data_IF_630961692188
#
_entry.id   IF_630961692188
#
_cell.length_a   1.000
_cell.length_b   1.000
_cell.length_c   1.000
_cell.angle_alpha   90.00
_cell.angle_beta   90.00
_cell.angle_gamma   90.00
#
_symmetry.space_group_name_H-M   'P 1'
#
loop_
_entity.id
_entity.type
_entity.pdbx_description
1 polymer ?
#
# COMPACT_ATOMS: atom_id res chain seq x y z
N UNK A 1 -0.21 -9.83 20.36
CA UNK A 1 -0.25 -9.33 19.04
C UNK A 1 1.18 -9.02 18.22
N UNK A 2 1.62 -10.14 17.30
CA UNK A 2 3.15 -8.94 16.66
C UNK A 2 2.84 -8.68 15.57
N UNK A 3 3.73 -7.36 15.15
CA UNK A 3 3.87 -7.42 14.23
C UNK A 3 4.75 -7.56 13.10
N UNK A 4 4.78 -7.88 11.57
CA UNK A 4 5.37 -8.49 10.41
C UNK A 4 5.28 -7.00 9.27
N UNK A 5 6.81 -7.21 8.89
CA UNK A 5 6.59 -5.98 7.70
C UNK A 5 7.47 -7.30 6.15
N UNK A 6 6.82 -6.81 5.42
CA UNK A 6 6.84 -7.80 4.33
C UNK A 6 7.09 -6.51 3.25
N UNK A 7 8.38 -6.55 2.78
CA UNK A 7 9.65 -5.41 2.20
C UNK A 7 9.54 -5.94 0.57
N UNK A 8 9.20 -6.00 -0.51
CA UNK A 8 8.90 -6.49 -1.92
C UNK A 8 9.77 -6.01 -2.57
N UNK A 9 11.40 -6.13 -3.01
CA UNK A 9 12.06 -5.76 -3.96
C UNK A 9 12.36 -6.57 -5.23
N UNK A 10 12.91 -5.93 -6.30
CA UNK A 10 13.07 -6.74 -7.65
C UNK A 10 14.46 -7.12 -7.70
N UNK A 11 15.44 -6.54 -6.57
CA UNK A 11 16.68 -6.38 -6.65
C UNK A 11 17.16 -7.32 -5.90
N UNK A 12 18.15 -8.23 -6.37
CA UNK A 12 18.80 -8.87 -5.11
C UNK A 12 20.21 -7.87 -4.08
N UNK A 13 20.37 -7.01 -4.70
CA UNK A 13 20.94 -5.54 -3.97
C UNK A 13 19.91 -4.44 -2.92
N UNK A 14 20.15 -4.72 -2.17
CA UNK A 14 19.50 -3.80 -1.33
C UNK A 14 20.04 -2.19 -1.31
N UNK A 15 19.20 -1.27 -1.16
CA UNK A 15 19.99 0.03 -1.55
C UNK A 15 20.08 0.45 0.12
N UNK A 16 20.39 1.56 0.35
CA UNK A 16 20.73 2.68 1.80
C UNK A 16 19.15 2.56 2.11
N UNK A 17 18.38 3.13 1.41
CA UNK A 17 16.71 3.30 1.61
C UNK A 17 16.29 2.30 2.10
N UNK A 18 16.26 1.21 1.33
CA UNK A 18 15.63 -0.39 1.98
C UNK A 18 16.36 -0.81 3.42
N UNK A 19 17.65 -0.33 3.68
CA UNK A 19 18.62 -0.97 4.80
C UNK A 19 18.20 0.32 5.88
N UNK A 20 17.70 0.98 5.75
CA UNK A 20 17.35 2.23 7.26
C UNK A 20 15.84 1.98 7.07
N UNK A 21 15.16 1.70 6.24
CA UNK A 21 13.81 1.16 6.63
C UNK A 21 13.69 -0.18 7.38
N UNK A 22 14.54 -0.59 7.06
CA UNK A 22 14.81 -2.36 7.87
C UNK A 22 15.00 -1.91 9.63
N UNK A 23 16.55 -1.04 9.46
CA UNK A 23 17.31 -0.83 10.80
C UNK A 23 15.73 0.15 11.65
N UNK A 24 15.31 0.75 11.12
CA UNK A 24 14.04 1.67 11.77
C UNK A 24 13.16 0.36 12.37
N UNK A 25 12.29 -0.09 11.50
CA UNK A 25 11.20 -1.40 11.80
C UNK A 25 11.80 -2.19 12.60
N UNK A 26 13.20 -2.65 12.57
CA UNK A 26 13.76 -3.62 13.42
C UNK A 26 13.64 -2.86 14.81
N UNK A 27 14.14 -1.92 15.06
CA UNK A 27 14.67 -0.85 16.06
C UNK A 27 13.55 -0.79 16.95
N UNK A 28 11.80 -0.72 16.19
CA UNK A 28 10.82 -0.69 17.04
C UNK A 28 9.93 -1.78 17.31
N UNK A 29 10.73 -3.17 16.94
CA UNK A 29 10.38 -4.86 17.74
C UNK A 29 9.51 -5.52 16.22
N UNK A 30 9.44 -4.89 15.14
CA UNK A 30 8.44 -5.29 14.03
C UNK A 30 9.21 -6.19 13.30
N UNK A 31 8.96 -7.51 12.84
CA UNK A 31 9.73 -8.55 12.73
C UNK A 31 9.42 -8.46 10.49
N UNK A 32 10.73 -7.52 10.45
CA UNK A 32 10.84 -7.75 8.80
C UNK A 32 11.72 -9.05 8.18
N UNK A 33 10.71 -9.07 7.12
CA UNK A 33 10.70 -10.27 5.67
C UNK A 33 11.12 -9.33 4.43
N UNK A 34 12.24 -9.69 4.32
CA UNK A 34 12.61 -8.91 3.34
C UNK A 34 12.44 -10.20 2.24
N UNK A 35 11.60 -9.49 1.08
CA UNK A 35 11.38 -10.80 -0.46
C UNK A 35 12.21 -9.85 -1.64
N UNK A 36 13.38 -10.47 -1.06
CA UNK A 36 14.51 -10.43 -2.02
C UNK A 36 14.22 -10.64 -3.32
N UNK A 37 14.44 -10.15 -4.96
CA UNK A 37 14.57 -10.92 -6.06
C UNK A 37 13.15 -11.43 -6.53
N UNK A 38 12.35 -10.89 -5.80
CA UNK A 38 10.52 -11.21 -6.59
C UNK A 38 10.57 -10.85 -7.89
N UNK A 39 9.62 -12.20 -8.63
CA UNK A 39 9.58 -11.80 -10.24
C UNK A 39 7.93 -11.46 -9.96
N UNK A 40 7.07 -11.38 -8.93
CA UNK A 40 6.01 -10.60 -9.12
C UNK A 40 5.84 -10.41 -7.29
N UNK A 41 4.84 -9.25 -6.74
CA UNK A 41 4.94 -8.89 -5.57
C UNK A 41 3.45 -9.36 -5.31
N UNK A 42 2.60 -10.07 -5.95
CA UNK A 42 1.25 -11.02 -5.75
C UNK A 42 1.67 -12.56 -4.83
N UNK A 43 3.01 -12.48 -5.80
CA UNK A 43 3.85 -14.34 -5.16
C UNK A 43 4.08 -13.94 -3.84
N UNK A 44 5.10 -12.82 -3.90
CA UNK A 44 5.60 -12.49 -2.95
C UNK A 44 5.00 -12.50 -1.63
N UNK A 45 3.76 -11.51 -1.73
CA UNK A 45 3.11 -11.18 -0.45
C UNK A 45 2.21 -12.52 0.04
N UNK A 46 1.48 -12.97 -0.99
CA UNK A 46 0.80 -14.42 -0.17
C UNK A 46 1.64 -15.36 0.05
N UNK A 47 2.98 -15.95 -0.59
CA UNK A 47 3.70 -16.23 -0.38
C UNK A 47 4.17 -16.24 1.43
N UNK A 48 4.68 -15.03 1.39
CA UNK A 48 5.37 -14.88 2.37
C UNK A 48 4.34 -14.66 3.52
N UNK A 49 2.81 -14.47 3.35
CA UNK A 49 1.85 -14.72 4.71
C UNK A 49 1.50 -15.60 4.64
N UNK A 50 1.58 -17.05 3.58
CA UNK A 50 1.37 -18.15 3.99
C UNK A 50 2.22 -19.35 4.81
N UNK A 51 3.73 -18.52 4.16
CA UNK A 51 4.86 -18.95 5.20
C UNK A 51 4.85 -18.47 6.40
N UNK A 52 4.92 -17.87 7.10
CA UNK A 52 4.78 -16.87 8.37
C UNK A 52 3.95 -17.19 9.16
N UNK A 53 2.18 -17.65 7.90
CA UNK A 53 1.45 -17.60 9.27
C UNK A 53 1.10 -17.05 10.35
N UNK A 54 0.60 -15.81 10.30
CA UNK A 54 0.59 -14.88 11.08
C UNK A 54 -0.67 -15.10 11.99
N UNK A 55 -0.97 -14.97 13.27
CA UNK A 55 -2.21 -15.39 14.06
C UNK A 55 -3.12 -13.97 13.48
N UNK A 56 -4.21 -14.49 13.65
CA UNK A 56 -5.40 -13.32 13.03
C UNK A 56 -5.33 -12.35 13.55
N UNK A 57 -5.08 -11.59 14.38
CA UNK A 57 -5.05 -9.99 15.21
C UNK A 57 -3.90 -9.46 15.05
N UNK A 58 -2.80 -10.55 14.48
CA UNK A 58 -1.40 -9.79 14.60
C UNK A 58 -1.18 -8.98 13.03
N UNK A 59 -0.75 -7.95 13.26
CA UNK A 59 -0.45 -6.71 12.08
C UNK A 59 0.67 -7.08 11.23
N UNK A 60 0.02 -7.20 9.42
CA UNK A 60 1.33 -7.58 8.53
C UNK A 60 1.01 -5.89 7.66
N UNK A 61 2.73 -5.41 7.44
CA UNK A 61 2.74 -4.36 6.88
C UNK A 61 3.09 -5.09 5.19
N UNK A 62 2.92 -4.30 4.57
CA UNK A 62 3.38 -4.91 2.75
C UNK A 62 4.03 -3.33 2.33
N UNK A 63 5.07 -2.92 2.07
CA UNK A 63 5.07 -1.67 1.64
C UNK A 63 6.65 -2.10 0.48
N UNK A 64 6.39 -0.63 -0.03
CA UNK A 64 8.30 -0.36 -1.23
C UNK A 64 9.26 -0.82 -0.18
N UNK A 65 10.51 -0.93 -1.37
CA UNK A 65 11.82 -1.06 -0.52
C UNK A 65 12.50 0.72 -0.59
N UNK A 66 11.95 1.36 -0.87
CA UNK A 66 12.55 2.71 -1.47
C UNK A 66 11.11 3.80 -0.87
N UNK A 67 10.82 3.23 0.62
CA UNK A 67 10.10 4.55 1.15
C UNK A 67 11.04 4.73 2.55
N UNK A 68 11.18 5.63 3.33
CA UNK A 68 11.76 6.14 4.42
C UNK A 68 10.78 6.88 5.32
N UNK A 69 10.37 6.08 6.69
CA UNK A 69 9.16 6.49 7.74
C UNK A 69 9.95 7.47 8.48
N UNK A 70 9.14 8.90 8.68
CA UNK A 70 9.84 9.86 9.25
C UNK A 70 9.38 10.50 10.15
N UNK A 71 7.70 9.93 10.61
CA UNK A 71 7.26 9.80 11.84
C UNK A 71 8.04 9.42 13.24
N UNK A 72 7.73 9.18 14.56
CA UNK A 72 8.32 8.95 15.59
C UNK A 72 8.18 7.43 15.64
N UNK A 73 8.96 6.17 15.57
CA UNK A 73 8.53 4.63 15.82
C UNK A 73 7.10 4.58 17.39
N UNK A 74 7.05 5.24 18.33
CA UNK A 74 5.92 5.44 19.19
C UNK A 74 4.73 5.53 18.01
N UNK A 75 4.92 7.18 17.70
CA UNK A 75 3.25 7.06 16.73
C UNK A 75 3.27 6.20 15.83
N UNK A 76 4.14 6.17 14.98
CA UNK A 76 4.21 4.84 14.07
C UNK A 76 2.76 3.90 14.40
N UNK A 77 3.74 2.87 15.80
CA UNK A 77 2.80 1.92 16.57
C UNK A 77 1.61 2.25 16.57
N UNK A 78 1.53 3.40 17.63
CA UNK A 78 0.46 3.75 17.98
C UNK A 78 -0.59 4.11 17.08
N UNK A 79 -0.45 4.64 16.03
CA UNK A 79 -1.70 4.54 14.55
C UNK A 79 -1.76 3.45 14.33
N UNK A 80 -0.93 2.71 13.96
CA UNK A 80 -1.05 0.93 13.37
C UNK A 80 -2.24 0.47 14.41
N UNK A 81 -1.77 0.42 15.44
CA UNK A 81 -2.83 -0.06 16.26
C UNK A 81 -4.30 0.30 16.88
N UNK A 82 -4.32 1.56 16.73
CA UNK A 82 -5.47 2.16 17.15
C UNK A 82 -6.89 1.94 16.09
N UNK A 83 -6.01 2.38 14.97
CA UNK A 83 -6.45 2.31 13.42
C UNK A 83 -7.48 0.74 13.29
N UNK A 84 -6.84 0.15 13.31
CA UNK A 84 -6.62 -1.35 13.23
C UNK A 84 -7.10 -2.38 14.13
N UNK A 85 -6.92 -1.41 15.77
CA UNK A 85 -8.42 -2.03 16.38
C UNK A 85 -10.01 -2.08 15.84
N UNK A 86 -9.89 -1.07 14.76
CA UNK A 86 -11.91 -0.69 14.92
C UNK A 86 -11.99 -2.16 13.27
N UNK A 87 -13.02 -2.93 13.97
CA UNK A 87 -12.95 -4.44 13.41
C UNK A 87 -13.48 -3.95 11.49
N UNK A 88 -14.07 -3.04 11.29
CA UNK A 88 -15.00 -2.18 10.01
C UNK A 88 -13.48 -2.12 9.11
N UNK A 89 -12.14 -1.66 9.54
CA UNK A 89 -11.25 -1.14 9.06
C UNK A 89 -10.12 -2.35 8.55
N UNK A 90 -9.74 -3.02 7.23
CA UNK A 90 -9.23 -3.90 6.53
C UNK A 90 -7.77 -3.31 6.70
N UNK A 91 -7.59 -2.34 5.36
CA UNK A 91 -6.39 -1.56 4.98
C UNK A 91 -6.01 0.01 5.82
N UNK A 92 -5.07 0.32 6.41
CA UNK A 92 -4.06 1.63 6.67
C UNK A 92 -3.24 1.87 5.65
N UNK A 93 -3.04 2.71 5.48
CA UNK A 93 -2.01 3.59 4.40
C UNK A 93 -1.90 4.90 4.47
N UNK A 94 -1.00 5.89 4.01
CA UNK A 94 -0.44 7.37 3.97
C UNK A 94 -1.58 8.39 2.70
N UNK A 95 -1.73 7.65 2.24
CA UNK A 95 -2.62 8.07 0.80
C UNK A 95 -3.41 7.32 0.34
N UNK A 96 -4.33 8.03 -0.41
CA UNK A 96 -5.28 7.35 -1.21
C UNK A 96 -6.55 8.10 -1.55
N UNK A 97 -7.77 7.55 -2.35
CA UNK A 97 -8.99 8.52 -2.46
C UNK A 97 -10.20 8.03 -2.27
N UNK A 98 -10.96 8.75 -2.10
CA UNK A 98 -12.47 8.07 -2.12
C UNK A 98 -13.27 7.84 -3.21
N UNK A 99 -12.41 8.60 -4.39
CA UNK A 99 -13.40 8.47 -5.77
C UNK A 99 -12.07 7.75 -6.41
N UNK A 100 -12.30 6.30 -6.97
CA UNK A 100 -11.69 5.10 -8.38
C UNK A 100 -12.55 5.75 -9.28
N UNK A 101 -12.27 6.83 -10.24
CA UNK A 101 -12.95 7.34 -11.40
C UNK A 101 -12.83 5.74 -12.44
N UNK A 102 -14.02 6.08 -13.69
CA UNK A 102 -14.14 5.15 -14.59
C UNK A 102 -12.57 4.75 -15.24
N UNK A 103 -11.42 6.10 -15.01
CA UNK A 103 -10.19 5.50 -15.97
C UNK A 103 -9.14 4.49 -15.08
N UNK A 104 -9.75 4.43 -13.73
CA UNK A 104 -9.07 3.16 -12.47
C UNK A 104 -7.57 3.70 -12.04
N UNK A 105 -7.48 5.62 -12.07
CA UNK A 105 -6.50 6.07 -11.89
C UNK A 105 -6.67 6.98 -10.76
N UNK A 106 -6.08 6.56 -9.65
CA UNK A 106 -6.82 7.16 -8.67
C UNK A 106 -5.67 8.03 -7.93
N UNK A 107 -5.00 8.69 -8.52
CA UNK A 107 -3.84 10.26 -8.00
C UNK A 107 -4.42 10.89 -9.44
N UNK A 108 -5.48 10.52 -9.88
CA UNK A 108 -5.70 11.64 -11.06
C UNK A 108 -6.32 13.27 -10.47
N UNK A 109 -5.58 14.04 -11.57
CA UNK A 109 -5.69 15.15 -11.05
C UNK A 109 -6.76 15.93 -10.93
N UNK A 110 -7.77 15.15 -11.54
CA UNK A 110 -9.54 16.16 -11.40
C UNK A 110 -10.13 15.75 -10.13
N UNK A 111 -9.42 14.57 -9.89
CA UNK A 111 -10.60 14.03 -8.70
C UNK A 111 -9.63 14.66 -7.62
N UNK A 112 -8.22 14.97 -7.23
CA UNK A 112 -7.78 16.15 -6.16
C UNK A 112 -8.16 16.89 -6.24
N UNK A 113 -8.39 18.27 -7.19
CA UNK A 113 -9.60 19.55 -7.61
C UNK A 113 -10.44 19.17 -6.83
N UNK A 114 -11.67 18.13 -6.88
CA UNK A 114 -12.36 18.05 -6.46
C UNK A 114 -12.73 17.52 -5.26
N UNK A 115 -11.47 17.07 -4.99
CA UNK A 115 -11.48 16.94 -3.27
C UNK A 115 -11.46 15.57 -2.43
N UNK A 116 -11.08 14.90 -3.57
CA UNK A 116 -11.37 13.45 -3.22
C UNK A 116 -10.22 12.49 -2.76
N UNK A 117 -9.21 12.90 -2.97
CA UNK A 117 -7.84 12.23 -2.40
C UNK A 117 -7.77 12.80 -1.07
N UNK A 118 -6.88 11.68 -0.48
CA UNK A 118 -6.81 11.52 1.33
C UNK A 118 -5.15 11.47 1.90
N UNK A 119 -4.83 12.10 2.52
CA UNK A 119 -3.58 11.49 3.37
C UNK A 119 -2.12 12.83 2.66
N UNK A 120 -1.13 12.07 3.00
CA UNK A 120 0.03 13.30 2.43
C UNK A 120 1.35 11.74 2.52
N UNK A 121 1.87 11.96 1.23
CA UNK A 121 3.05 11.54 1.06
C UNK A 121 4.21 12.50 0.57
N UNK A 122 5.75 12.09 0.80
CA UNK A 122 6.51 13.19 0.80
C UNK A 122 7.51 13.00 -0.35
N UNK A 123 7.71 13.71 -1.53
CA UNK A 123 8.15 12.78 -2.58
C UNK A 123 9.67 13.33 -2.49
N UNK A 124 10.60 13.53 -3.78
CA UNK A 124 12.00 13.83 -3.92
C UNK A 124 11.95 14.34 -5.25
N UNK A 125 12.16 15.72 -4.99
CA UNK A 125 12.21 16.80 -6.99
C UNK A 125 13.74 16.19 -7.14
N UNK A 126 13.59 17.16 -8.60
CA UNK A 126 14.80 16.59 -8.97
C UNK A 126 16.44 16.75 -8.36
N UNK A 127 16.59 17.51 -7.41
CA UNK A 127 17.50 17.89 -6.65
C UNK A 127 17.28 17.04 -5.15
N UNK A 128 16.65 15.44 -5.01
CA UNK A 128 16.36 14.93 -4.24
C UNK A 128 15.98 15.59 -3.02
N UNK A 129 15.83 16.61 -3.04
CA UNK A 129 14.98 17.03 -1.80
C UNK A 129 13.30 16.65 -1.07
N UNK A 130 13.09 16.45 -0.29
CA UNK A 130 11.74 15.99 -0.21
C UNK A 130 10.43 17.11 -0.20
N UNK A 131 9.60 17.25 -1.17
CA UNK A 131 8.82 18.25 -0.99
C UNK A 131 7.58 17.25 -0.89
N UNK A 132 6.46 17.95 0.45
CA UNK A 132 5.33 17.54 0.63
C UNK A 132 4.32 17.41 -0.70
N UNK A 133 3.65 16.66 -0.87
CA UNK A 133 2.09 15.85 -1.76
C UNK A 133 0.80 15.89 -1.03
N UNK A 134 0.40 16.73 -0.38
CA UNK A 134 -0.68 17.08 0.68
C UNK A 134 -1.84 16.65 -0.22
N UNK A 135 -2.78 15.30 -0.24
CA UNK A 135 -3.93 14.87 -1.32
C UNK A 135 -5.01 15.63 -0.45
N UNK A 136 -5.43 16.18 0.76
CA UNK A 136 -6.44 15.81 1.76
C UNK A 136 -6.43 15.18 3.03
N UNK A 137 -7.27 16.09 3.93
CA UNK A 137 -7.68 15.40 5.26
C UNK A 137 -7.95 13.52 5.11
N UNK A 138 -7.03 12.95 6.50
CA UNK A 138 -7.14 11.61 6.71
C UNK A 138 -8.87 11.40 6.65
N UNK A 139 -9.10 10.18 6.02
CA UNK A 139 -10.62 9.69 6.09
C UNK A 139 -10.52 8.38 5.24
N UNK A 140 -11.75 8.01 5.23
CA UNK A 140 -11.60 6.61 5.04
C UNK A 140 -11.93 6.58 3.01
N UNK A 141 -11.07 5.67 2.61
CA UNK A 141 -11.02 5.43 1.07
C UNK A 141 -11.44 4.27 0.44
N UNK A 142 -11.47 4.81 -0.90
CA UNK A 142 -11.94 3.34 -1.73
C UNK A 142 -10.08 2.75 -1.49
N UNK A 143 -9.91 3.81 -2.17
CA UNK A 143 -8.28 2.69 -2.61
C UNK A 143 -7.17 3.96 -2.10
N UNK A 144 -6.10 2.53 -1.28
CA UNK A 144 -5.17 3.22 -0.78
C UNK A 144 -3.52 3.37 -1.84
N UNK A 145 -3.22 4.05 -1.39
CA UNK A 145 -1.30 3.88 -2.27
C UNK A 145 -0.42 2.39 -1.99
N UNK A 146 -0.38 1.56 -2.81
CA UNK A 146 0.43 0.39 -2.42
C UNK A 146 1.92 0.77 -2.45
N UNK A 147 2.42 1.89 -2.05
CA UNK A 147 3.75 2.12 -1.23
C UNK A 147 3.65 1.30 0.02
N UNK A 148 2.30 2.10 0.62
CA UNK A 148 2.62 1.24 2.41
C UNK A 148 1.11 0.87 2.45
N UNK A 149 0.86 -0.04 2.85
CA UNK A 149 -0.28 -0.99 3.21
C UNK A 149 -0.15 -2.07 4.64
N UNK A 150 -0.79 -1.28 5.30
CA UNK A 150 -1.17 -2.50 6.81
C UNK A 150 -2.58 -3.05 6.97
N UNK A 151 -2.56 -4.05 7.53
CA UNK A 151 -3.60 -4.88 7.80
C UNK A 151 -3.93 -5.71 9.08
N UNK A 152 -4.75 -6.33 9.64
CA UNK A 152 -4.88 -7.38 10.47
C UNK A 152 -4.33 -8.98 9.91
N UNK A 153 -3.70 -9.64 10.03
CA UNK A 153 -3.96 -11.01 9.07
C UNK A 153 -5.01 -12.15 8.48
N UNK A 154 -6.09 -11.92 9.64
CA UNK A 154 -7.11 -12.35 9.23
C UNK A 154 -7.84 -11.52 8.14
N UNK A 155 -7.93 -10.53 7.88
CA UNK A 155 -8.50 -9.41 6.93
C UNK A 155 -7.53 -9.44 5.59
N UNK A 156 -6.42 -9.42 5.60
CA UNK A 156 -5.38 -10.69 4.73
C UNK A 156 -5.98 -11.65 3.84
N UNK A 157 -6.05 -12.94 5.05
CA UNK A 157 -6.44 -13.87 4.48
C UNK A 157 -7.99 -14.10 3.44
N UNK A 158 -8.80 -12.99 4.32
CA UNK A 158 -10.38 -12.82 3.74
C UNK A 158 -10.07 -12.26 2.39
N UNK A 159 -9.32 -11.10 2.28
CA UNK A 159 -9.15 -10.56 1.06
C UNK A 159 -8.39 -11.34 -0.04
N UNK A 160 -7.67 -12.01 0.23
CA UNK A 160 -6.86 -12.73 -0.57
C UNK A 160 -5.82 -11.85 -1.53
N UNK A 161 -4.06 -12.25 -1.32
CA UNK A 161 -3.03 -11.98 -1.97
C UNK A 161 -2.59 -12.26 -2.97
N UNK A 162 -3.21 -12.87 -4.20
CA UNK A 162 -3.39 -13.90 -5.09
C UNK A 162 -3.49 -12.64 -6.29
N UNK A 163 -2.61 -12.73 -7.87
CA UNK A 163 -2.46 -12.31 -8.58
C UNK A 163 -4.22 -12.75 -9.51
N UNK A 164 -5.48 -11.69 -9.07
CA UNK A 164 -6.31 -11.90 -10.05
C UNK A 164 -5.89 -12.66 -11.52
N UNK A 165 -6.65 -13.61 -12.37
CA UNK A 165 -6.57 -14.58 -13.64
C UNK A 165 -6.44 -13.26 -14.80
N UNK A 166 -7.26 -12.28 -14.57
CA UNK A 166 -7.08 -11.45 -15.73
C UNK A 166 -6.08 -10.65 -15.52
N UNK A 167 -5.54 -10.47 -14.52
CA UNK A 167 -3.64 -9.83 -14.66
C UNK A 167 -2.92 -10.43 -15.42
N UNK A 168 -2.06 -9.44 -16.15
CA UNK A 168 -1.01 -10.01 -17.26
C UNK A 168 0.48 -9.60 -16.06
N UNK A 169 -0.11 -8.40 -16.11
CA UNK A 169 1.40 -7.95 -15.23
C UNK A 169 1.32 -8.19 -13.58
N UNK A 170 2.67 -8.83 -12.83
CA UNK A 170 3.18 -8.90 -12.02
C UNK A 170 3.20 -8.21 -10.53
N UNK A 171 3.00 -6.82 -11.23
CA UNK A 171 3.95 -5.53 -10.27
C UNK A 171 2.61 -4.57 -9.82
N UNK A 172 1.90 -4.23 -10.72
CA UNK A 172 0.90 -3.48 -11.16
C UNK A 172 -0.51 -3.17 -10.50
N UNK A 173 -1.27 -2.57 -10.03
CA UNK A 173 -2.64 -3.01 -9.98
C UNK A 173 -2.87 -3.72 -8.98
N UNK A 174 -2.23 -3.79 -7.78
CA UNK A 174 -1.97 -5.02 -6.70
C UNK A 174 -2.41 -4.15 -5.40
N UNK A 175 -2.48 -2.52 -5.31
CA UNK A 175 -2.68 -1.81 -4.51
C UNK A 175 -4.49 -1.49 -4.59
N UNK A 176 -4.95 -1.32 -5.88
CA UNK A 176 -6.38 -0.95 -6.44
C UNK A 176 -6.89 -2.11 -6.06
N UNK A 177 -6.46 -3.69 -6.74
CA UNK A 177 -7.05 -4.88 -6.63
C UNK A 177 -7.27 -5.39 -4.83
N UNK A 178 -6.27 -4.94 -3.97
CA UNK A 178 -6.82 -5.05 -2.77
C UNK A 178 -7.29 -4.70 -2.10
N UNK A 179 -7.29 -3.60 -2.01
CA UNK A 179 -8.39 -2.27 -1.47
C UNK A 179 -10.00 -2.16 -2.16
N UNK A 180 -9.68 -2.25 -2.85
CA UNK A 180 -11.38 -2.56 -3.57
C UNK A 180 -12.59 -4.04 -3.41
N UNK A 181 -11.04 -5.12 -2.75
CA UNK A 181 -11.76 -5.80 -2.90
C UNK A 181 -12.19 -6.39 -1.52
N UNK A 182 -11.45 -5.47 -0.62
CA UNK A 182 -11.94 -5.30 0.92
C UNK A 182 -12.96 -4.83 0.94
N UNK A 183 -13.30 -3.62 0.11
CA UNK A 183 -14.62 -2.53 -0.16
C UNK A 183 -15.75 -4.14 -0.19
N UNK A 184 -15.78 -4.92 -1.05
CA UNK A 184 -16.38 -6.17 -1.71
C UNK A 184 -16.84 -6.80 -0.87
N UNK A 185 -15.95 -6.79 0.56
CA UNK A 185 -16.04 -7.78 1.75
C UNK A 185 -16.87 -6.90 2.52
N UNK A 186 -17.16 -5.79 2.05
CA UNK A 186 -18.21 -4.87 3.46
C UNK A 186 -16.76 -4.29 4.57
N UNK A 187 -15.53 -4.23 4.26
CA UNK A 187 -14.55 -3.82 4.86
C UNK A 187 -14.08 -2.24 4.59
N UNK A 188 -13.94 -1.42 5.11
CA UNK A 188 -12.92 -0.44 5.08
C UNK A 188 -11.82 -0.10 4.74
N UNK A 189 -11.50 0.90 4.19
CA UNK A 189 -9.58 1.26 4.46
C UNK A 189 -9.60 2.77 4.51
N UNK A 190 -9.04 2.80 4.78
CA UNK A 190 -8.49 4.44 5.82
C UNK A 190 -7.29 5.11 5.64
N UNK A 191 -6.97 6.14 4.97
CA UNK A 191 -5.59 6.64 4.64
C UNK A 191 -5.46 7.46 6.28
N UNK A 192 -4.30 7.63 7.02
CA UNK A 192 -3.68 7.58 8.76
C UNK A 192 -2.68 8.09 8.49
N UNK A 193 -2.36 9.24 9.52
CA UNK A 193 -1.29 10.25 9.52
C UNK A 193 0.73 9.76 10.00
N UNK A 194 0.08 8.22 9.17
CA UNK A 194 2.20 7.93 8.47
C UNK A 194 2.99 8.85 7.73
N UNK A 195 3.60 9.39 8.31
CA UNK A 195 4.56 10.40 7.37
C UNK A 195 5.96 9.53 6.85
N UNK A 196 5.76 9.89 5.45
CA UNK A 196 7.34 9.03 4.94
C UNK A 196 7.61 9.95 3.91
N UNK A 197 9.07 9.20 3.02
CA UNK A 197 9.33 9.54 2.14
C UNK A 197 9.04 8.60 1.15
N UNK A 198 8.56 8.88 -0.20
CA UNK A 198 8.99 8.40 -1.46
C UNK A 198 9.83 8.27 -2.08
N UNK A 199 11.30 7.79 -2.51
CA UNK A 199 12.36 7.83 -3.09
C UNK A 199 11.80 7.74 -4.79
N UNK A 200 11.22 7.01 -4.90
CA UNK A 200 11.10 6.85 -6.32
C UNK A 200 10.15 8.41 -6.92
N UNK A 201 10.92 8.63 -8.37
CA UNK A 201 9.92 9.92 -8.91
C UNK A 201 7.82 9.17 -9.14
N UNK A 202 7.46 8.51 -8.77
CA UNK A 202 6.22 7.89 -9.01
C UNK A 202 5.66 7.99 -10.33
N UNK A 203 6.64 7.90 -11.25
CA UNK A 203 6.61 7.64 -12.79
C UNK A 203 6.35 5.94 -13.32
N UNK A 204 4.85 6.06 -12.77
CA UNK A 204 4.11 4.38 -13.63
C UNK A 204 4.11 4.75 -15.15
N UNK A 205 4.04 5.95 -15.76
CA UNK A 205 3.36 6.19 -16.70
C UNK A 205 4.38 5.55 -17.81
N UNK A 206 3.91 4.45 -18.67
CA UNK A 206 4.56 3.80 -19.50
C UNK A 206 5.15 2.81 -19.66
N UNK A 207 4.57 2.10 -18.32
CA UNK A 207 5.04 0.55 -18.60
C UNK A 207 3.55 -0.11 -19.40
N UNK A 208 3.67 -0.98 -20.72
CA UNK A 208 2.95 -1.59 -20.94
C UNK A 208 2.27 -2.90 -19.97
N UNK A 209 2.69 -3.87 -19.06
CA UNK A 209 2.08 -4.29 -18.26
C UNK A 209 1.18 -3.39 -17.16
N UNK A 210 1.45 -2.11 -16.82
CA UNK A 210 0.23 -0.92 -15.85
C UNK A 210 -0.70 -0.85 -16.81
N UNK A 211 -0.38 -0.90 -18.08
CA UNK A 211 -1.79 -0.25 -19.11
C UNK A 211 -2.67 -1.23 -19.47
N UNK A 212 -2.43 -2.40 -19.11
CA UNK A 212 -2.55 -3.99 -19.62
C UNK A 212 -3.53 -4.26 -18.17
N UNK A 213 -2.83 -4.34 -17.14
CA UNK A 213 -3.59 -4.29 -15.75
C UNK A 213 -5.00 -3.44 -15.69
N UNK A 214 -4.56 -2.39 -16.15
CA UNK A 214 -5.57 -0.69 -15.92
C UNK A 214 -6.70 -1.13 -16.81
N UNK A 215 -6.63 -1.55 -17.72
CA UNK A 215 -7.74 -2.10 -19.17
C UNK A 215 -8.51 -3.51 -18.35
N UNK A 216 -7.84 -4.26 -17.42
CA UNK A 216 -8.16 -5.41 -17.24
C UNK A 216 -8.40 -5.47 -16.25
N UNK A 217 -8.33 -4.67 -15.21
CA UNK A 217 -9.35 -4.16 -14.18
C UNK A 217 -10.56 -3.50 -14.30
N UNK A 218 -10.68 -2.32 -15.21
CA UNK A 218 -11.80 -2.13 -15.52
C UNK A 218 -12.62 -2.86 -16.22
N UNK A 219 -12.32 -3.61 -17.35
CA UNK A 219 -13.42 -4.63 -17.63
C UNK A 219 -13.84 -5.62 -17.14
N UNK A 220 -13.28 -5.75 -15.94
CA UNK A 220 -13.85 -6.59 -14.85
C UNK A 220 -14.25 -6.31 -13.91
N UNK A 221 -14.63 -4.75 -13.49
CA UNK A 221 -15.18 -4.40 -12.67
C UNK A 221 -16.14 -3.29 -12.62
N UNK A 222 -17.11 -2.72 -11.93
CA UNK A 222 -18.43 -1.87 -11.98
C UNK A 222 -17.19 -0.83 -11.56
N UNK A 223 -17.39 0.24 -12.12
CA UNK A 223 -16.70 1.57 -11.93
C UNK A 223 -17.56 2.94 -12.33
N UNK A 224 -17.70 4.01 -11.56
CA UNK A 224 -17.08 4.59 -10.84
C UNK A 224 -17.46 3.61 -9.25
N UNK A 225 -16.21 3.75 -8.40
CA UNK A 225 -16.63 3.11 -7.38
C UNK A 225 -16.12 4.75 -6.36
N UNK A 226 -17.37 5.05 -5.47
CA UNK A 226 -17.36 5.48 -4.47
C UNK A 226 -17.47 5.85 -2.75
N UNK A 227 -17.12 5.94 -1.89
CA UNK A 227 -17.51 6.19 -1.24
C UNK A 227 -17.90 7.40 -0.23
#
# INVERSE_FOLDING_TARGET
>A
MNIYAFICTRDKKLTKVTNDLVKFLTSIDIRVNLLVNSSSIFKAYSNALKKINPSDEDIVIMCHDDIEITCKGEDFLRILKEELQNPEVCFVGPAGTRFLGPDAVWWNWENHKMGYHSGLVMHLNEKKLPYPTFYGPYDNVAVLDGLFLAAKAKNLKTVGLEKPQYFEGEWDFYDIHYTTTALKHGMKNRAVPITMIHHSSGQLVGRDSWHKNRQAFINNNTLPIIL
#
